data_IF_641119406010
#
_entry.id   IF_641119406010
#
_cell.length_a   1.000
_cell.length_b   1.000
_cell.length_c   1.000
_cell.angle_alpha   90.00
_cell.angle_beta   90.00
_cell.angle_gamma   90.00
#
_symmetry.space_group_name_H-M   'P 1'
#
loop_
_entity.id
_entity.type
_entity.pdbx_description
1 polymer ?
#
# COMPACT_ATOMS: atom_id res chain seq x y z
N UNK A 1 7.60 -15.17 20.03
CA UNK A 1 6.77 -13.96 20.16
C UNK A 1 6.87 -13.28 18.71
N UNK A 2 6.18 -13.32 18.03
CA UNK A 2 6.09 -12.53 16.55
C UNK A 2 6.69 -11.45 17.16
N UNK A 3 7.45 -11.13 15.93
CA UNK A 3 8.10 -9.77 15.71
C UNK A 3 7.09 -8.20 15.40
N UNK A 4 7.59 -7.42 16.28
CA UNK A 4 6.45 -5.97 15.74
C UNK A 4 6.46 -5.10 14.97
N UNK A 5 6.10 -5.76 13.63
CA UNK A 5 6.35 -5.41 12.22
C UNK A 5 5.42 -5.70 11.07
N UNK A 6 3.99 -5.40 11.64
CA UNK A 6 2.72 -5.91 11.23
C UNK A 6 1.85 -4.60 11.10
N UNK A 7 2.08 -4.12 9.83
CA UNK A 7 1.03 -2.96 9.65
C UNK A 7 -0.10 -2.96 9.54
N UNK A 8 -1.42 -2.07 10.12
CA UNK A 8 -2.49 -2.04 9.76
C UNK A 8 -2.97 -0.85 8.77
N UNK A 9 -4.18 -1.09 8.21
CA UNK A 9 -4.72 0.30 7.54
C UNK A 9 -4.39 1.70 8.05
N UNK A 10 -4.47 1.75 9.64
CA UNK A 10 -4.56 3.17 10.32
C UNK A 10 -2.72 2.86 10.49
N UNK A 11 -1.92 2.40 9.60
CA UNK A 11 -0.58 2.58 10.05
C UNK A 11 0.34 2.41 11.18
N UNK A 12 -0.63 1.84 12.15
CA UNK A 12 -0.21 1.02 13.12
C UNK A 12 1.01 -0.43 12.98
N UNK A 13 1.81 -0.62 13.76
CA UNK A 13 3.39 -1.23 13.65
C UNK A 13 2.82 -1.80 14.90
N UNK A 14 2.51 -3.32 14.81
CA UNK A 14 1.88 -4.43 15.63
C UNK A 14 2.37 -6.30 15.09
N UNK A 15 2.31 -6.87 17.06
CA UNK A 15 2.85 -8.09 16.39
C UNK A 15 1.62 -8.54 16.43
N UNK A 16 2.03 -9.73 15.15
CA UNK A 16 0.87 -10.68 14.44
C UNK A 16 1.32 -11.66 14.25
N UNK A 17 1.00 -12.74 14.67
CA UNK A 17 1.88 -14.13 13.60
C UNK A 17 1.49 -14.41 12.00
N UNK A 18 0.43 -13.71 11.47
CA UNK A 18 -0.17 -13.34 10.43
C UNK A 18 0.90 -13.10 9.36
N UNK A 19 0.84 -13.62 8.07
CA UNK A 19 1.71 -13.27 7.36
C UNK A 19 1.47 -12.57 6.33
N UNK A 20 1.78 -11.19 5.99
CA UNK A 20 1.03 -10.34 4.84
C UNK A 20 1.53 -10.88 3.37
N UNK A 21 1.39 -10.77 2.68
CA UNK A 21 1.71 -10.98 1.07
C UNK A 21 2.74 -9.87 0.30
N UNK A 22 2.94 -8.52 1.47
CA UNK A 22 3.77 -7.71 0.45
C UNK A 22 5.07 -7.24 2.10
N UNK A 23 5.94 -6.49 1.64
CA UNK A 23 6.86 -5.87 2.66
C UNK A 23 6.91 -4.25 2.45
N UNK A 24 7.86 -3.85 3.12
CA UNK A 24 7.66 -2.39 2.76
C UNK A 24 8.88 -2.06 3.92
N UNK A 25 9.19 -0.37 4.11
CA UNK A 25 9.85 0.26 5.27
C UNK A 25 9.50 1.59 5.42
N UNK A 26 10.44 1.99 6.88
CA UNK A 26 9.84 3.50 7.10
C UNK A 26 11.57 4.17 7.57
N UNK A 27 12.80 3.08 7.42
CA UNK A 27 13.78 3.29 7.81
C UNK A 27 14.36 2.34 8.87
N UNK A 28 15.27 2.82 9.66
CA UNK A 28 15.38 1.70 10.62
C UNK A 28 14.78 2.52 12.20
N UNK A 29 13.81 1.35 12.52
CA UNK A 29 12.68 1.69 13.34
C UNK A 29 12.92 1.06 14.77
N UNK A 30 13.91 0.03 14.47
CA UNK A 30 14.59 -1.33 15.82
C UNK A 30 15.71 -1.04 16.56
N UNK A 31 16.05 -0.98 17.49
CA UNK A 31 17.85 -1.33 18.30
C UNK A 31 17.96 -2.46 17.74
N UNK A 32 19.20 -2.62 18.68
CA UNK A 32 19.76 -4.06 19.06
C UNK A 32 18.73 -5.20 18.97
N UNK A 33 18.16 -5.03 19.97
CA UNK A 33 17.47 -6.41 20.45
C UNK A 33 16.03 -6.64 19.70
N UNK A 34 16.27 -5.58 18.26
CA UNK A 34 14.49 -6.11 17.59
C UNK A 34 13.67 -5.67 18.02
N UNK A 35 13.58 -5.24 19.21
CA UNK A 35 12.42 -3.92 19.49
C UNK A 35 12.23 -2.67 18.61
N UNK A 36 11.41 -2.43 18.46
CA UNK A 36 11.07 -1.15 18.05
C UNK A 36 11.24 0.01 18.99
N UNK A 37 11.89 0.72 18.45
CA UNK A 37 11.91 2.15 19.08
C UNK A 37 10.49 2.96 19.00
N UNK A 38 10.74 4.23 20.06
CA UNK A 38 9.53 5.36 19.87
C UNK A 38 9.30 5.90 18.38
N UNK A 39 10.27 5.75 17.92
CA UNK A 39 9.89 6.26 15.77
C UNK A 39 8.95 5.20 15.60
N UNK A 40 8.31 6.03 14.90
CA UNK A 40 7.52 4.93 13.85
C UNK A 40 7.56 5.57 12.10
N UNK A 41 8.66 5.90 12.21
CA UNK A 41 9.57 6.42 10.67
C UNK A 41 10.88 6.98 10.86
N UNK A 42 11.67 6.79 10.04
CA UNK A 42 12.91 7.51 10.25
C UNK A 42 13.20 8.21 8.69
N UNK A 43 12.28 7.49 7.95
CA UNK A 43 12.69 8.46 6.40
C UNK A 43 11.47 8.53 5.87
N UNK A 44 11.20 9.76 5.04
CA UNK A 44 10.22 10.10 3.93
C UNK A 44 9.77 8.52 2.86
N UNK A 45 10.43 8.07 2.67
CA UNK A 45 10.82 6.98 1.46
C UNK A 45 9.94 5.57 2.15
N UNK A 46 8.55 5.56 2.16
CA UNK A 46 8.12 4.32 2.66
C UNK A 46 7.63 4.05 1.22
N UNK A 47 8.07 2.68 1.05
CA UNK A 47 7.86 1.87 -0.35
C UNK A 47 7.24 0.68 0.66
N UNK A 48 6.55 -0.06 -0.79
CA UNK A 48 5.56 -0.75 -0.68
C UNK A 48 6.32 -2.03 -1.58
N UNK A 49 7.01 -3.14 -1.36
CA UNK A 49 7.98 -4.21 -1.95
C UNK A 49 7.21 -5.78 -1.99
N UNK A 50 7.83 -6.03 -2.94
CA UNK A 50 7.63 -7.58 -2.93
C UNK A 50 8.16 -8.27 -1.28
N UNK A 51 7.56 -9.46 -1.25
CA UNK A 51 8.47 -11.03 -0.57
C UNK A 51 9.22 -11.20 -0.87
N UNK A 52 9.78 -11.90 -2.34
CA UNK A 52 10.21 -12.27 -3.21
C UNK A 52 10.94 -11.63 -4.17
N UNK A 53 12.27 -11.29 -4.38
CA UNK A 53 12.83 -10.57 -5.30
C UNK A 53 13.85 -11.24 -5.51
N UNK A 54 14.31 -11.96 -6.39
CA UNK A 54 15.74 -12.20 -7.12
C UNK A 54 16.01 -13.53 -6.02
N UNK A 55 15.17 -14.04 -5.49
CA UNK A 55 15.44 -15.00 -4.18
C UNK A 55 16.45 -14.47 -3.03
N UNK A 56 16.35 -13.00 -2.51
CA UNK A 56 16.85 -12.86 -1.30
C UNK A 56 16.44 -12.78 -0.53
N UNK A 57 16.78 -13.59 0.63
CA UNK A 57 15.76 -14.02 1.70
C UNK A 57 16.93 -12.76 2.52
N UNK A 58 16.05 -12.75 3.56
CA UNK A 58 16.56 -10.70 4.43
C UNK A 58 15.69 -11.59 6.27
N UNK A 59 16.81 -11.15 6.98
CA UNK A 59 16.37 -11.10 8.63
C UNK A 59 15.50 -9.60 8.31
N UNK A 60 14.52 -10.09 8.98
CA UNK A 60 12.96 -8.75 8.85
C UNK A 60 13.80 -7.39 10.04
N UNK A 61 15.34 -7.78 10.43
CA UNK A 61 15.32 -6.51 11.56
C UNK A 61 16.66 -6.52 11.71
N UNK A 62 17.86 -6.78 10.64
CA UNK A 62 18.99 -6.37 11.36
C UNK A 62 19.82 -5.52 11.60
N UNK A 63 20.93 -5.26 12.58
CA UNK A 63 21.24 -4.69 13.01
C UNK A 63 22.06 -3.19 12.55
N UNK A 64 21.43 -1.88 12.75
CA UNK A 64 21.73 -0.84 11.87
C UNK A 64 21.12 -1.16 10.65
N UNK A 65 20.38 -1.51 10.15
CA UNK A 65 19.59 -1.68 8.55
C UNK A 65 18.15 -1.45 8.82
N UNK A 66 17.50 -1.17 7.86
CA UNK A 66 16.25 -0.82 7.35
C UNK A 66 14.91 -1.84 8.44
N UNK A 67 14.15 -1.55 9.22
CA UNK A 67 12.94 -2.56 9.19
C UNK A 67 11.96 -3.30 8.51
N UNK A 68 11.90 -4.18 8.12
CA UNK A 68 11.19 -5.00 7.37
C UNK A 68 9.65 -4.44 7.80
N UNK A 69 8.38 -4.45 7.61
CA UNK A 69 7.39 -4.17 7.58
C UNK A 69 5.94 -4.44 6.67
N UNK A 70 5.60 -5.95 7.00
CA UNK A 70 4.72 -6.06 6.23
C UNK A 70 3.08 -5.89 6.44
N UNK A 71 2.59 -6.14 4.78
CA UNK A 71 1.18 -5.50 4.92
C UNK A 71 0.35 -6.92 4.72
N UNK A 72 -0.69 -6.90 4.84
CA UNK A 72 -2.00 -8.35 3.97
C UNK A 72 -1.54 -8.11 2.54
N UNK A 73 -1.41 -6.43 1.47
CA UNK A 73 -1.72 -6.39 0.42
C UNK A 73 -1.38 -5.16 0.24
N UNK A 74 -1.06 -4.84 -1.03
CA UNK A 74 -0.77 -3.74 -1.26
C UNK A 74 -2.02 -2.45 -1.00
N UNK A 75 -3.47 -3.08 -1.11
CA UNK A 75 -4.61 -1.79 -0.68
C UNK A 75 -4.02 -1.30 1.17
N UNK A 76 -3.73 -2.34 2.02
CA UNK A 76 -2.98 -2.31 3.37
C UNK A 76 -2.21 -1.34 3.12
N UNK A 77 -1.28 -1.09 2.22
CA UNK A 77 0.28 -0.59 2.34
C UNK A 77 0.13 0.82 1.62
N UNK A 78 -1.04 0.61 0.69
CA UNK A 78 -1.36 2.59 0.35
C UNK A 78 -2.43 3.58 1.36
N UNK A 79 -3.19 2.40 2.13
CA UNK A 79 -3.89 2.63 3.26
C UNK A 79 -2.56 3.35 4.55
N UNK A 80 -1.76 2.75 4.79
CA UNK A 80 -0.91 3.14 5.53
C UNK A 80 0.52 4.26 5.21
N UNK A 81 -0.09 4.44 3.57
CA UNK A 81 0.62 6.06 3.40
C UNK A 81 2.12 5.57 2.59
N UNK A 82 2.14 3.93 1.93
CA UNK A 82 3.20 3.62 1.55
C UNK A 82 3.12 3.67 -0.24
N UNK A 83 3.71 3.52 -0.86
CA UNK A 83 3.79 3.45 -2.43
C UNK A 83 4.73 2.24 -3.48
N UNK A 84 3.94 2.17 -4.48
CA UNK A 84 4.98 0.76 -5.44
C UNK A 84 6.41 1.36 -5.41
N UNK A 85 7.50 0.49 -4.52
CA UNK A 85 8.70 0.08 -5.10
C UNK A 85 9.24 0.34 -5.93
N UNK A 86 10.45 1.49 -6.68
CA UNK A 86 10.65 1.43 -8.24
C UNK A 86 11.54 0.45 -8.30
N UNK A 87 12.14 -0.18 -7.79
CA UNK A 87 13.39 -1.17 -8.14
C UNK A 87 12.16 -2.57 -8.27
N UNK A 88 11.92 -3.02 -7.32
CA UNK A 88 11.12 -4.32 -7.25
C UNK A 88 9.99 -4.61 -7.82
N UNK A 89 9.11 -3.06 -7.96
CA UNK A 89 7.70 -3.07 -8.24
C UNK A 89 7.74 -2.46 -9.41
N UNK A 90 8.92 -1.54 -10.31
CA UNK A 90 9.15 -1.01 -11.24
C UNK A 90 7.67 -0.81 -12.11
N UNK A 91 7.04 -1.51 -12.96
CA UNK A 91 5.58 -1.88 -13.06
C UNK A 91 4.64 -1.07 -12.65
N UNK A 92 4.58 -1.39 -12.19
CA UNK A 92 3.94 -1.07 -10.60
C UNK A 92 3.76 1.28 -10.25
N UNK A 93 5.28 0.75 -9.97
CA UNK A 93 5.40 1.84 -9.80
C UNK A 93 5.40 3.22 -10.56
N UNK A 94 5.42 2.38 -12.23
CA UNK A 94 5.68 3.45 -13.24
C UNK A 94 3.77 3.59 -13.44
N UNK A 95 2.95 2.66 -13.43
CA UNK A 95 1.38 2.95 -13.72
C UNK A 95 1.36 4.13 -12.49
N UNK A 96 1.72 3.70 -11.30
CA UNK A 96 1.00 4.45 -10.05
C UNK A 96 1.64 6.54 -10.18
N UNK A 97 2.56 6.40 -10.71
CA UNK A 97 3.26 7.62 -11.56
C UNK A 97 2.49 8.24 -12.45
N UNK A 98 1.93 7.39 -13.13
CA UNK A 98 1.04 7.94 -14.93
C UNK A 98 -0.03 8.05 -14.10
N UNK A 99 -0.71 7.48 -13.16
CA UNK A 99 -2.36 7.77 -12.58
C UNK A 99 -2.04 8.93 -11.76
N UNK A 100 -1.21 9.04 -10.91
CA UNK A 100 -0.76 10.23 -10.08
C UNK A 100 -0.49 11.36 -10.74
N UNK A 101 0.21 11.37 -12.14
CA UNK A 101 0.09 12.73 -13.24
C UNK A 101 -0.99 12.84 -13.89
N UNK A 102 -1.95 11.64 -14.29
CA UNK A 102 -3.18 12.14 -14.87
C UNK A 102 -4.41 12.64 -14.14
N UNK A 103 -4.47 12.68 -12.64
CA UNK A 103 -5.22 12.90 -11.55
C UNK A 103 -5.21 14.34 -11.19
N UNK A 104 -3.68 14.91 -11.18
CA UNK A 104 -3.21 15.68 -10.80
C UNK A 104 -2.96 16.47 -12.10
N UNK A 105 -2.93 16.81 -13.40
CA UNK A 105 -2.81 17.35 -14.54
C UNK A 105 -1.34 17.83 -15.03
N UNK A 106 -0.52 17.12 -13.94
CA UNK A 106 0.91 17.24 -14.14
C UNK A 106 1.49 17.10 -15.61
N UNK A 107 2.49 18.17 -16.08
CA UNK A 107 2.96 18.06 -17.09
C UNK A 107 3.76 16.75 -17.65
N UNK A 108 4.04 16.19 -16.35
CA UNK A 108 5.50 15.21 -16.38
C UNK A 108 4.90 13.74 -15.47
N UNK A 109 5.25 12.85 -15.39
CA UNK A 109 5.58 11.98 -13.90
C UNK A 109 6.33 12.80 -12.86
N UNK A 110 5.84 12.60 -11.91
CA UNK A 110 6.56 12.83 -10.71
C UNK A 110 7.45 11.55 -10.03
N UNK A 111 8.76 12.77 -9.72
CA UNK A 111 9.71 12.08 -9.38
C UNK A 111 9.37 11.56 -7.88
N UNK A 112 10.17 10.43 -7.53
CA UNK A 112 10.03 9.60 -6.03
C UNK A 112 10.06 10.54 -5.68
N UNK A 113 10.98 11.58 -4.42
CA UNK A 113 10.93 12.96 -3.57
C UNK A 113 9.93 13.20 -4.18
N UNK A 114 9.21 14.41 -4.71
CA UNK A 114 8.28 15.06 -4.76
C UNK A 114 6.86 14.01 -4.52
N UNK A 115 6.67 12.78 -5.25
CA UNK A 115 5.64 11.78 -4.17
C UNK A 115 5.65 11.81 -2.74
N UNK A 116 7.18 11.43 -2.49
CA UNK A 116 7.10 10.99 -1.25
C UNK A 116 7.21 11.93 -0.12
N UNK A 117 7.24 13.40 -0.40
CA UNK A 117 6.91 14.67 0.17
C UNK A 117 5.72 15.14 0.41
N UNK A 118 4.46 14.41 -0.80
CA UNK A 118 3.14 15.14 -0.79
C UNK A 118 2.32 13.91 -0.01
N UNK A 119 2.99 12.29 -0.50
CA UNK A 119 2.02 11.97 0.66
C UNK A 119 2.74 11.81 2.32
N UNK A 120 3.82 12.32 2.84
CA UNK A 120 4.44 12.39 3.77
C UNK A 120 3.48 13.61 4.48
N UNK A 121 2.85 14.69 4.06
CA UNK A 121 1.98 15.71 4.54
C UNK A 121 0.81 15.17 4.27
N UNK A 122 0.60 14.35 3.94
CA UNK A 122 -1.09 13.65 3.97
C UNK A 122 -1.11 12.13 4.37
N UNK A 123 -0.29 11.48 4.82
CA UNK A 123 -0.43 10.28 6.03
C UNK A 123 -0.18 10.17 7.32
N UNK A 124 0.83 11.49 7.81
CA UNK A 124 1.18 11.64 9.12
C UNK A 124 1.47 13.33 9.83
N UNK A 125 0.93 13.28 10.98
CA UNK A 125 1.11 14.97 11.50
C UNK A 125 2.21 14.77 11.83
N UNK A 126 2.36 16.47 12.63
CA UNK A 126 3.70 16.46 13.47
C UNK A 126 3.84 16.07 14.59
N UNK A 127 3.00 15.52 15.60
CA UNK A 127 2.73 14.12 16.32
C UNK A 127 2.93 12.74 16.24
N UNK A 128 3.16 12.51 14.86
CA UNK A 128 3.35 11.49 14.03
C UNK A 128 1.92 10.31 14.05
N UNK A 129 0.63 11.06 14.46
CA UNK A 129 -0.37 10.16 14.17
C UNK A 129 -0.85 10.01 12.74
N UNK A 130 -1.83 8.87 12.87
CA UNK A 130 -2.25 8.85 11.20
C UNK A 130 -3.22 9.86 11.02
N UNK A 131 -2.82 10.54 9.69
CA UNK A 131 -4.39 11.43 8.60
C UNK A 131 -4.96 10.86 8.36
N UNK A 132 -6.10 11.21 8.38
CA UNK A 132 -6.86 10.90 7.93
C UNK A 132 -8.18 11.95 7.22
N UNK A 133 -9.19 11.57 5.86
CA UNK A 133 -10.10 12.63 5.70
C UNK A 133 -11.53 11.88 5.49
N UNK A 134 -12.42 12.88 5.00
CA UNK A 134 -13.73 12.52 4.93
C UNK A 134 -14.08 12.78 3.35
N UNK A 135 -14.95 11.89 3.00
CA UNK A 135 -15.40 11.81 1.29
C UNK A 135 -16.49 10.83 1.38
N UNK A 136 -17.21 10.87 0.53
CA UNK A 136 -18.68 10.25 0.16
C UNK A 136 -18.09 9.50 -0.34
N UNK A 137 -18.38 8.23 0.45
CA UNK A 137 -18.17 6.91 -0.18
C UNK A 137 -18.74 6.14 -1.44
N UNK A 138 -19.36 7.06 -2.12
CA UNK A 138 -20.64 6.32 -3.19
C UNK A 138 -19.40 7.33 -4.31
N UNK A 139 -18.63 7.88 -4.03
CA UNK A 139 -17.55 8.63 -5.15
C UNK A 139 -16.38 7.75 -4.87
N UNK A 140 -15.87 7.44 -4.01
CA UNK A 140 -14.65 6.44 -3.62
C UNK A 140 -14.40 5.35 -4.49
N UNK A 141 -13.32 5.03 -5.64
CA UNK A 141 -13.30 4.06 -6.23
C UNK A 141 -12.68 2.90 -5.34
N UNK A 142 -12.69 1.61 -6.11
CA UNK A 142 -12.91 0.20 -5.37
C UNK A 142 -11.03 0.39 -5.29
N UNK A 143 -10.85 -0.51 -4.17
CA UNK A 143 -9.32 -0.39 -3.18
C UNK A 143 -8.97 0.35 -2.59
N UNK A 144 -9.87 1.47 -2.50
CA UNK A 144 -9.68 2.52 -1.07
C UNK A 144 -9.93 1.83 0.04
N UNK A 145 -9.27 2.33 1.20
CA UNK A 145 -9.29 1.58 2.76
C UNK A 145 -10.23 2.76 3.27
N UNK A 146 -11.32 2.80 3.94
CA UNK A 146 -12.31 3.25 4.82
C UNK A 146 -12.67 2.48 6.06
N UNK A 147 -13.15 3.28 7.33
CA UNK A 147 -13.29 3.03 8.43
C UNK A 147 -14.96 3.08 8.23
N UNK A 148 -15.78 2.17 8.67
CA UNK A 148 -16.63 1.55 8.78
C UNK A 148 -17.24 1.24 10.21
N UNK A 149 -17.99 1.86 10.84
CA UNK A 149 -17.88 1.77 12.74
C UNK A 149 -16.77 1.25 13.33
N UNK A 150 -15.80 1.59 13.16
CA UNK A 150 -14.88 2.24 13.60
C UNK A 150 -13.78 0.89 13.43
N UNK A 151 -13.85 0.55 12.30
CA UNK A 151 -12.79 -1.05 12.17
C UNK A 151 -12.77 -0.52 10.46
N UNK A 152 -11.42 -0.97 9.78
CA UNK A 152 -10.70 -0.65 9.09
C UNK A 152 -11.54 -1.45 7.83
N UNK A 153 -11.48 -1.05 6.49
CA UNK A 153 -12.45 -2.33 5.74
C UNK A 153 -12.05 -1.69 4.04
N UNK A 154 -11.98 -2.72 3.26
CA UNK A 154 -11.77 -2.36 1.99
C UNK A 154 -13.04 -1.94 0.98
N UNK A 155 -12.98 -0.53 0.33
CA UNK A 155 -14.27 -0.90 -0.54
C UNK A 155 -13.82 -0.98 -2.02
N UNK A 156 -15.18 -2.37 -2.20
CA UNK A 156 -15.08 -2.70 -3.31
C UNK A 156 -16.24 -3.07 -3.43
N UNK A 157 -16.48 -2.58 -5.42
CA UNK A 157 -18.25 -2.82 -5.88
C UNK A 157 -19.05 -2.02 -4.82
N UNK A 158 -18.90 -1.12 -3.88
CA UNK A 158 -19.91 -0.12 -3.32
C UNK A 158 -20.23 -1.05 -1.89
N UNK A 159 -19.29 -1.95 -1.79
CA UNK A 159 -19.14 -2.71 -0.17
C UNK A 159 -17.86 -2.36 0.42
N UNK A 160 -18.35 -2.61 1.76
CA UNK A 160 -16.80 -1.91 2.63
C UNK A 160 -16.49 -3.65 2.88
N UNK A 161 -15.57 -4.55 2.80
CA UNK A 161 -15.03 -5.88 3.51
C UNK A 161 -13.81 -5.60 4.95
N UNK A 162 -14.52 -5.74 5.68
CA UNK A 162 -13.70 -5.65 7.14
C UNK A 162 -12.62 -6.19 6.50
N UNK A 163 -11.34 -5.51 7.36
CA UNK A 163 -10.25 -5.97 7.23
C UNK A 163 -9.57 -6.52 8.51
N UNK A 164 -8.71 -8.05 8.67
CA UNK A 164 -8.19 -8.32 9.29
C UNK A 164 -6.42 -9.15 8.55
N UNK A 165 -5.35 -9.12 9.54
CA UNK A 165 -4.24 -9.67 8.84
C UNK A 165 -4.56 -11.00 8.37
N UNK A 166 -5.50 -11.53 8.56
CA UNK A 166 -5.77 -13.08 7.54
C UNK A 166 -6.68 -12.82 6.38
N UNK A 167 -6.66 -11.57 6.02
CA UNK A 167 -7.94 -10.86 4.62
C UNK A 167 -9.16 -10.55 5.46
N UNK A 168 -9.83 -10.40 4.05
CA UNK A 168 -11.29 -9.77 4.59
C UNK A 168 -12.46 -10.52 4.77
N UNK A 169 -13.35 -9.90 5.52
CA UNK A 169 -14.36 -10.38 6.27
C UNK A 169 -15.99 -10.92 4.87
N UNK A 170 -17.18 -10.55 5.39
CA UNK A 170 -18.42 -10.81 4.43
C UNK A 170 -18.43 -9.18 4.52
N UNK A 171 -18.97 -8.84 2.82
CA UNK A 171 -19.46 -7.16 2.41
C UNK A 171 -20.25 -6.77 3.16
N UNK A 172 -19.87 -5.72 3.56
CA UNK A 172 -21.42 -5.28 4.34
C UNK A 172 -21.43 -3.69 3.59
N UNK A 173 -22.75 -3.30 3.63
CA UNK A 173 -23.17 -2.52 3.32
C UNK A 173 -22.69 -1.11 3.98
N UNK A 174 -22.17 0.07 3.28
CA UNK A 174 -22.27 1.69 3.81
C UNK A 174 -23.58 2.16 3.84
N UNK A 175 -23.48 2.43 5.06
CA UNK A 175 -24.45 3.62 4.96
C UNK A 175 -24.22 4.85 3.85
N UNK A 176 -25.27 5.76 3.26
CA UNK A 176 -24.90 7.12 2.44
C UNK A 176 -24.17 7.96 3.29
N UNK A 177 -23.61 8.82 2.86
CA UNK A 177 -22.64 10.30 3.06
C UNK A 177 -21.40 10.19 3.77
N UNK A 178 -20.62 10.46 3.72
CA UNK A 178 -18.78 10.86 4.24
C UNK A 178 -18.77 9.58 5.29
N UNK A 179 -17.53 8.86 4.75
CA UNK A 179 -16.98 8.08 5.20
C UNK A 179 -15.49 8.62 5.76
N UNK A 180 -14.89 8.32 6.96
CA UNK A 180 -13.42 8.66 7.07
C UNK A 180 -12.32 7.61 6.65
N UNK A 181 -11.74 8.02 5.50
CA UNK A 181 -11.08 7.61 4.57
C UNK A 181 -9.46 7.43 5.00
N UNK A 182 -8.75 5.96 4.83
CA UNK A 182 -7.88 5.54 5.70
C UNK A 182 -6.39 6.08 4.47
N UNK A 183 -6.74 5.93 3.14
CA UNK A 183 -6.43 6.20 2.15
C UNK A 183 -5.64 7.35 1.96
N UNK A 184 -4.36 7.92 1.53
CA UNK A 184 -4.42 9.24 1.69
C UNK A 184 -4.92 9.92 0.17
N UNK A 185 -5.47 10.92 0.48
CA UNK A 185 -6.33 11.49 -1.02
C UNK A 185 -5.56 11.27 -2.28
N UNK A 186 -4.16 11.81 -2.34
CA UNK A 186 -3.62 11.68 -3.35
C UNK A 186 -3.41 10.00 -4.27
N UNK A 187 -3.43 9.11 -2.97
CA UNK A 187 -3.08 7.88 -3.39
C UNK A 187 -4.70 7.28 -4.44
N UNK A 188 -6.01 8.26 -2.95
CA UNK A 188 -7.16 8.03 -4.16
C UNK A 188 -7.59 8.54 -5.33
N UNK A 189 -7.09 9.60 -5.62
CA UNK A 189 -6.83 10.23 -6.92
C UNK A 189 -6.07 9.14 -7.91
N UNK A 190 -4.66 8.67 -7.55
CA UNK A 190 -4.56 8.07 -8.12
C UNK A 190 -4.89 6.79 -8.85
N UNK A 191 -5.81 6.15 -7.72
CA UNK A 191 -6.29 5.01 -8.00
C UNK A 191 -7.92 5.15 -9.40
N UNK A 192 -8.70 6.15 -8.35
CA UNK A 192 -9.72 7.00 -9.39
C UNK A 192 -9.12 7.13 -10.83
N UNK A 193 -7.94 7.69 -11.19
CA UNK A 193 -7.15 7.78 -12.22
C UNK A 193 -6.37 6.67 -13.16
N UNK A 194 -7.11 5.37 -12.50
CA UNK A 194 -6.97 3.98 -13.40
C UNK A 194 -5.80 3.01 -12.32
N UNK A 195 -4.97 3.84 -11.81
CA UNK A 195 -4.10 2.44 -10.71
C UNK A 195 -5.08 1.59 -9.80
N UNK A 196 -4.69 0.13 -10.17
CA UNK A 196 -5.15 -0.62 -9.80
C UNK A 196 -4.64 -1.42 -8.52
N UNK A 197 -4.71 -1.48 -7.20
CA UNK A 197 -3.91 -2.20 -6.21
C UNK A 197 -4.29 -3.09 -6.27
N UNK A 198 -3.23 -4.26 -5.84
CA UNK A 198 -3.25 -5.55 -5.37
C UNK A 198 -3.79 -5.78 -3.96
N UNK A 199 -4.66 -6.49 -4.14
CA UNK A 199 -5.87 -7.03 -3.48
C UNK A 199 -5.55 -8.44 -2.56
N UNK A 200 -5.82 -8.99 -1.24
CA UNK A 200 -5.92 -10.41 -1.21
C UNK A 200 -6.89 -11.24 -1.49
N UNK A 201 -6.53 -12.30 -2.55
CA UNK A 201 -8.13 -12.77 -3.10
C UNK A 201 -9.08 -13.09 -1.46
N UNK A 202 -9.33 -13.11 -0.81
CA UNK A 202 -10.91 -12.97 0.08
C UNK A 202 -11.41 -12.14 -0.08
N UNK A 203 -10.58 -11.07 -0.79
CA UNK A 203 -11.15 -9.45 -0.73
C UNK A 203 -12.73 -9.65 -2.21
N UNK A 204 -12.15 -10.72 -3.09
CA UNK A 204 -13.21 -11.56 -4.41
C UNK A 204 -14.35 -12.94 -4.19
N UNK A 205 -14.19 -13.43 -3.04
CA UNK A 205 -15.00 -14.36 -2.60
C UNK A 205 -15.84 -14.76 -2.54
N UNK A 206 -16.86 -13.21 -2.72
CA UNK A 206 -18.51 -13.38 -2.96
C UNK A 206 -18.53 -12.75 -4.00
N UNK A 207 -19.29 -13.05 -4.93
CA UNK A 207 -19.32 -12.77 -6.40
C UNK A 207 -19.48 -11.42 -6.33
N UNK A 208 -19.35 -10.06 -7.57
CA UNK A 208 -19.54 -9.18 -7.19
C UNK A 208 -21.18 -8.92 -7.91
N UNK A 209 -21.76 -7.59 -7.25
CA UNK A 209 -22.72 -7.58 -7.83
C UNK A 209 -23.37 -7.30 -9.19
N UNK A 210 -23.99 -7.31 -9.69
CA UNK A 210 -24.43 -7.28 -11.09
C UNK A 210 -23.76 -5.42 -11.31
N UNK A 211 -22.73 -5.63 -12.28
CA UNK A 211 -22.29 -4.17 -12.76
C UNK A 211 -21.10 -4.45 -13.23
N UNK A 212 -20.14 -3.46 -13.43
CA UNK A 212 -18.83 -3.45 -13.55
C UNK A 212 -17.49 -4.44 -12.98
N UNK A 213 -16.91 -4.49 -13.12
CA UNK A 213 -15.87 -5.51 -12.59
C UNK A 213 -15.14 -4.89 -11.69
N UNK A 214 -14.80 -5.26 -10.58
CA UNK A 214 -13.63 -4.43 -9.22
C UNK A 214 -12.30 -3.94 -10.08
N UNK A 215 -12.00 -2.84 -10.03
CA UNK A 215 -10.77 -2.39 -10.55
C UNK A 215 -9.70 -2.35 -9.63
N UNK A 216 -9.41 -3.63 -9.56
CA UNK A 216 -8.03 -4.24 -8.50
C UNK A 216 -7.96 -5.27 -9.51
N UNK A 217 -6.68 -5.96 -8.87
CA UNK A 217 -5.93 -6.91 -8.88
C UNK A 217 -5.90 -7.84 -8.15
N UNK A 218 -5.73 -9.00 -8.33
CA UNK A 218 -5.33 -10.09 -6.87
C UNK A 218 -4.15 -10.41 -6.40
N UNK A 219 -4.61 -10.71 -5.30
CA UNK A 219 -2.51 -11.24 -4.76
C UNK A 219 -3.14 -12.27 -4.12
N UNK A 220 -2.03 -13.51 -4.26
CA UNK A 220 -2.96 -14.85 -3.66
C UNK A 220 -1.00 -15.14 -2.77
N UNK A 221 -1.37 -15.96 -1.78
CA UNK A 221 -0.22 -16.50 -1.07
C UNK A 221 0.36 -17.66 -1.94
N UNK A 222 1.89 -16.87 -2.23
CA UNK A 222 2.70 -17.60 -2.80
C UNK A 222 2.74 -16.89 -4.51
N UNK A 223 2.14 -16.07 -4.93
CA UNK A 223 2.04 -15.83 -6.01
C UNK A 223 3.68 -15.46 -6.74
N UNK A 224 4.26 -15.62 -7.67
CA UNK A 224 5.25 -15.31 -7.97
C UNK A 224 5.27 -13.80 -8.82
N UNK A 225 6.27 -13.66 -9.04
CA UNK A 225 6.25 -11.79 -9.31
C UNK A 225 6.04 -11.62 -10.70
N UNK A 226 5.77 -12.64 -11.90
CA UNK A 226 5.27 -12.62 -13.00
C UNK A 226 3.47 -12.75 -12.76
N UNK A 227 3.40 -13.26 -11.58
CA UNK A 227 1.50 -13.39 -11.25
C UNK A 227 1.03 -12.36 -11.02
N UNK A 228 1.88 -11.18 -10.53
CA UNK A 228 2.03 -9.62 -9.50
C UNK A 228 2.17 -8.73 -10.67
N UNK A 229 2.43 -9.36 -11.97
CA UNK A 229 2.58 -7.60 -12.68
C UNK A 229 1.39 -7.69 -13.76
N UNK A 230 1.17 -6.11 -14.07
CA UNK A 230 0.03 -6.10 -15.07
C UNK A 230 0.27 -6.57 -16.22
N UNK A 231 -0.79 -6.38 -17.37
CA UNK A 231 -0.27 -7.70 -18.12
C UNK A 231 0.20 -6.25 -19.26
N UNK A 232 0.88 -7.10 -20.14
CA UNK A 232 1.64 -6.09 -21.18
C UNK A 232 0.88 -5.20 -21.94
N UNK A 233 1.27 -3.50 -21.94
CA UNK A 233 1.14 -3.06 -22.66
C UNK A 233 2.19 -2.86 -23.47
N UNK A 234 2.02 -3.34 -24.53
CA UNK A 234 3.53 -3.67 -25.75
C UNK A 234 4.16 -2.14 -25.57
N UNK A 235 5.54 -1.86 -25.35
CA UNK A 235 6.12 -1.24 -25.86
C UNK A 235 7.50 -1.08 -25.34
N UNK A 236 8.52 -1.72 -25.66
CA UNK A 236 9.93 -1.64 -24.93
C UNK A 236 10.39 -0.28 -25.24
N UNK A 237 10.56 0.29 -23.65
CA UNK A 237 11.53 1.44 -24.25
C UNK A 237 12.77 1.47 -23.20
N UNK A 238 13.77 1.03 -23.83
CA UNK A 238 15.33 0.64 -23.16
C UNK A 238 15.70 1.93 -22.45
N UNK A 239 15.87 1.85 -21.12
CA UNK A 239 15.90 3.22 -20.28
C UNK A 239 17.50 2.80 -19.87
N UNK A 240 18.02 3.91 -19.51
CA UNK A 240 19.46 3.98 -19.11
C UNK A 240 20.02 3.52 -17.70
N UNK A 241 20.92 2.52 -17.35
CA UNK A 241 21.50 2.40 -16.08
C UNK A 241 21.27 3.59 -14.89
N UNK A 242 20.70 2.77 -14.07
CA UNK A 242 21.35 3.83 -12.84
C UNK A 242 22.02 2.95 -11.98
N UNK A 243 23.25 4.46 -11.63
CA UNK A 243 24.41 3.96 -10.70
C UNK A 243 23.33 3.76 -9.20
N UNK A 244 23.74 2.59 -8.42
CA UNK A 244 23.85 2.07 -7.32
C UNK A 244 24.69 2.84 -6.59
N UNK A 245 24.44 4.13 -5.87
CA UNK A 245 25.22 5.04 -4.61
C UNK A 245 24.06 4.64 -3.81
N UNK A 246 24.75 3.81 -2.60
CA UNK A 246 24.47 3.66 -1.58
C UNK A 246 25.73 3.89 -0.64
N UNK A 247 25.31 5.55 0.13
CA UNK A 247 26.12 5.80 1.02
C UNK A 247 25.54 5.67 2.03
N UNK A 248 26.43 5.34 3.21
CA UNK A 248 26.56 4.72 4.52
C UNK A 248 24.71 5.40 5.72
#
# INVERSE_FOLDING_TARGET
MPLQNRVTPSGEIVADPARGLMMGNRGCLHGQGRGLGVSRWRSKLWICCLLDFKGVQRDPMPPGRWTALFFLDEATALAAGHRPCGYCRRRDYVAFREAWRAARWLPRRPLAPELDAVLHRQRTDRSRRKLTHRADIAALPDGVMVRLAGEPGLLIAGRVRPWSFRGYGAPLRPGPGPAEVLTPPSIVAAIAAGYEPLVYASALTVPPLPGAPPRVRICEPGARRADLEPPHAGHAVAGPEFDHHHGP
#
